data_IF_462065750760
#
_entry.id   IF_462065750760
#
_cell.length_a   1.000
_cell.length_b   1.000
_cell.length_c   1.000
_cell.angle_alpha   90.00
_cell.angle_beta   90.00
_cell.angle_gamma   90.00
#
_symmetry.space_group_name_H-M   'P 1'
#
loop_
_entity.id
_entity.type
_entity.pdbx_description
1 polymer ?
#
# COMPACT_ATOMS: atom_id res chain seq x y z
N UNK A 1 23.40 3.95 24.62
CA UNK A 1 23.81 3.33 23.16
C UNK A 1 22.17 3.52 22.82
N UNK A 2 22.08 4.23 22.72
CA UNK A 2 20.04 4.28 22.00
C UNK A 2 20.13 3.19 20.69
N UNK A 3 19.74 1.78 20.92
CA UNK A 3 19.59 0.81 20.16
C UNK A 3 18.25 1.79 19.24
N UNK A 4 18.75 1.93 17.86
CA UNK A 4 17.74 2.92 17.25
C UNK A 4 16.58 1.51 16.55
N UNK A 5 15.94 1.10 17.38
CA UNK A 5 14.90 0.17 17.35
C UNK A 5 14.19 0.24 15.88
N UNK A 6 13.62 1.36 15.14
CA UNK A 6 13.34 1.37 14.17
C UNK A 6 14.11 1.24 12.62
N UNK A 7 15.42 0.85 12.86
CA UNK A 7 16.19 0.24 12.11
C UNK A 7 15.90 -1.17 11.91
N UNK A 8 15.97 -1.70 12.77
CA UNK A 8 16.13 -3.31 13.21
C UNK A 8 14.67 -3.35 12.70
N UNK A 9 13.64 -3.13 13.07
CA UNK A 9 12.04 -3.15 12.78
C UNK A 9 11.99 -2.99 11.20
N UNK A 10 12.33 -1.67 10.71
CA UNK A 10 12.15 -1.89 9.31
C UNK A 10 13.74 -2.59 8.29
N UNK A 11 14.55 -3.33 9.16
CA UNK A 11 14.89 -4.42 8.19
C UNK A 11 14.71 -5.55 8.08
N UNK A 12 13.17 -6.00 9.65
CA UNK A 12 12.90 -6.96 9.46
C UNK A 12 12.09 -6.78 8.63
N UNK A 13 10.68 -5.85 8.67
CA UNK A 13 9.70 -5.86 7.24
C UNK A 13 10.33 -5.99 6.20
N UNK A 14 11.76 -5.75 5.82
CA UNK A 14 11.95 -5.54 4.20
C UNK A 14 12.62 -7.04 4.57
N UNK A 15 13.18 -7.71 5.45
CA UNK A 15 13.76 -9.01 5.13
C UNK A 15 12.05 -9.87 4.89
N UNK A 16 11.03 -9.62 5.77
CA UNK A 16 9.71 -10.44 6.31
C UNK A 16 9.39 -10.01 4.20
N UNK A 17 9.61 -9.45 3.84
CA UNK A 17 8.75 -8.92 2.79
C UNK A 17 9.47 -9.42 1.30
N UNK A 18 10.94 -9.58 1.71
CA UNK A 18 12.08 -10.30 0.72
C UNK A 18 11.30 -11.94 0.67
N UNK A 19 11.87 -12.20 1.71
CA UNK A 19 11.64 -13.67 2.08
C UNK A 19 10.48 -14.15 1.82
N UNK A 20 9.00 -13.42 1.26
CA UNK A 20 7.83 -13.88 1.08
C UNK A 20 7.85 -15.09 0.24
N UNK A 21 6.48 -15.65 0.25
CA UNK A 21 6.15 -17.38 -0.16
C UNK A 21 5.08 -17.69 0.19
N UNK A 22 4.42 -18.76 -0.82
CA UNK A 22 3.43 -18.92 -0.51
C UNK A 22 2.85 -20.20 0.82
N UNK A 23 4.27 -20.19 1.12
CA UNK A 23 4.00 -21.27 2.53
C UNK A 23 4.48 -20.66 3.95
N UNK A 24 4.96 -18.98 3.70
CA UNK A 24 5.32 -18.48 5.03
C UNK A 24 4.25 -17.46 5.17
N UNK A 25 3.61 -17.14 3.83
CA UNK A 25 2.73 -16.10 4.13
C UNK A 25 1.80 -15.66 5.22
N UNK A 26 1.46 -16.57 5.69
CA UNK A 26 0.38 -16.46 7.10
C UNK A 26 1.52 -16.19 8.45
N UNK A 27 2.59 -17.06 8.63
CA UNK A 27 3.68 -16.23 9.47
C UNK A 27 3.90 -15.03 9.45
N UNK A 28 4.51 -14.60 7.86
CA UNK A 28 4.67 -13.25 7.45
C UNK A 28 3.70 -12.14 8.19
N UNK A 29 2.44 -12.64 7.68
CA UNK A 29 1.69 -11.59 7.45
C UNK A 29 1.11 -11.23 9.33
N UNK A 30 1.12 -12.43 10.41
CA UNK A 30 1.46 -12.54 11.70
C UNK A 30 2.40 -11.71 12.03
N UNK A 31 3.59 -11.78 11.67
CA UNK A 31 4.84 -10.98 12.46
C UNK A 31 4.67 -10.10 11.93
N UNK A 32 4.21 -9.39 10.83
CA UNK A 32 3.89 -8.01 10.53
C UNK A 32 2.85 -7.18 11.22
N UNK A 33 1.65 -7.79 11.34
CA UNK A 33 0.51 -7.50 12.16
C UNK A 33 1.07 -6.94 13.43
N UNK A 34 1.83 -7.96 14.29
CA UNK A 34 2.59 -7.66 15.79
C UNK A 34 3.37 -6.44 15.10
N UNK A 35 4.10 -5.92 14.04
CA UNK A 35 4.57 -5.17 13.97
C UNK A 35 4.12 -3.44 14.12
N UNK A 36 3.32 -3.89 13.41
CA UNK A 36 2.24 -2.53 13.06
C UNK A 36 1.35 -2.54 14.09
N UNK A 37 1.11 -3.42 14.74
CA UNK A 37 0.21 -3.00 15.90
C UNK A 37 1.35 -2.44 16.73
N UNK A 38 2.72 -2.73 17.27
CA UNK A 38 3.79 -2.22 18.27
C UNK A 38 4.21 -0.90 17.90
N UNK A 39 4.07 -0.61 16.57
CA UNK A 39 5.04 0.67 16.27
C UNK A 39 4.28 1.59 15.15
N UNK A 40 3.11 0.63 14.70
CA UNK A 40 1.72 1.66 14.29
C UNK A 40 2.56 2.26 12.79
N UNK A 41 2.08 3.48 12.47
CA UNK A 41 1.87 4.52 11.27
C UNK A 41 3.40 4.46 10.43
N UNK A 42 4.85 4.34 11.19
CA UNK A 42 5.83 4.59 10.56
C UNK A 42 5.76 3.24 9.76
N UNK A 43 5.72 1.89 10.42
CA UNK A 43 5.78 0.87 9.76
C UNK A 43 5.32 0.39 8.80
N UNK A 44 4.11 0.72 9.02
CA UNK A 44 2.99 0.51 7.70
C UNK A 44 3.15 1.49 6.17
N UNK A 45 3.93 2.77 6.58
CA UNK A 45 4.22 3.26 5.55
C UNK A 45 5.60 2.86 4.96
N UNK A 46 6.34 2.55 5.48
CA UNK A 46 7.98 1.66 5.16
C UNK A 46 7.29 0.26 4.27
N UNK A 47 6.54 -0.29 4.83
CA UNK A 47 5.69 -1.75 4.52
C UNK A 47 5.47 -1.49 3.14
N UNK A 48 4.19 -0.18 3.14
CA UNK A 48 3.87 -0.26 1.78
C UNK A 48 5.01 0.21 0.83
N UNK A 49 5.91 0.95 1.15
CA UNK A 49 6.96 1.67 0.20
C UNK A 49 7.60 0.29 -0.59
N UNK A 50 8.34 -0.32 0.89
CA UNK A 50 8.90 -1.50 0.63
C UNK A 50 8.30 -2.37 -0.60
N UNK A 51 7.13 -2.85 -0.38
CA UNK A 51 5.40 -3.64 -1.19
C UNK A 51 5.91 -2.93 -3.21
N UNK A 52 5.74 -2.07 -2.42
CA UNK A 52 5.54 -1.21 -3.60
C UNK A 52 7.14 -1.19 -4.54
N UNK A 53 8.39 -0.89 -3.87
CA UNK A 53 9.55 -0.98 -4.35
C UNK A 53 10.37 -1.94 -4.89
N UNK A 54 9.79 -3.14 -4.41
CA UNK A 54 9.89 -5.10 -4.90
C UNK A 54 9.05 -5.53 -5.75
N UNK A 55 7.60 -4.75 -5.96
CA UNK A 55 6.66 -5.22 -6.60
C UNK A 55 7.21 -4.15 -8.18
N UNK A 56 7.42 -5.48 -9.15
CA UNK A 56 6.98 -5.07 -10.53
C UNK A 56 5.72 -5.01 -10.81
N UNK A 57 5.13 -4.05 -10.54
CA UNK A 57 3.65 -3.34 -10.94
C UNK A 57 3.13 -3.75 -12.38
N UNK A 58 4.29 -3.33 -13.24
CA UNK A 58 4.23 -3.64 -14.76
C UNK A 58 4.03 -5.04 -15.31
N UNK A 59 4.89 -5.92 -14.43
CA UNK A 59 5.12 -7.18 -14.56
C UNK A 59 5.20 -8.44 -13.79
N UNK A 60 4.21 -8.16 -12.60
CA UNK A 60 3.96 -8.84 -11.41
C UNK A 60 3.07 -10.29 -11.87
N UNK A 61 3.88 -11.32 -12.88
CA UNK A 61 4.11 -12.26 -12.95
C UNK A 61 4.14 -13.51 -12.36
N UNK A 62 5.17 -13.57 -11.20
CA UNK A 62 5.70 -14.71 -10.63
C UNK A 62 4.93 -14.72 -9.23
N UNK A 63 4.96 -15.97 -8.68
CA UNK A 63 4.42 -16.21 -7.87
C UNK A 63 4.29 -15.84 -6.44
N UNK A 64 5.92 -15.23 -6.54
CA UNK A 64 6.25 -13.92 -5.31
C UNK A 64 5.71 -12.67 -4.83
N UNK A 65 5.29 -12.15 -6.12
CA UNK A 65 4.96 -10.74 -6.62
C UNK A 65 3.28 -11.09 -6.86
N UNK A 66 2.69 -12.33 -6.88
CA UNK A 66 0.93 -12.16 -6.67
C UNK A 66 1.19 -12.37 -5.54
N UNK A 67 2.06 -13.11 -4.31
CA UNK A 67 1.94 -12.86 -3.20
C UNK A 67 2.48 -11.87 -2.33
N UNK A 68 2.89 -10.93 -2.47
CA UNK A 68 3.70 -9.71 -2.22
C UNK A 68 2.25 -8.79 -2.24
N UNK A 69 1.85 -8.98 -4.08
CA UNK A 69 0.18 -8.30 -4.11
C UNK A 69 -0.34 -8.68 -3.01
N UNK A 70 -1.09 -9.95 -2.37
CA UNK A 70 -1.70 -10.59 -1.77
C UNK A 70 -1.69 -10.07 -0.66
N UNK A 71 -0.72 -9.77 0.15
CA UNK A 71 -0.40 -9.01 1.45
C UNK A 71 -0.34 -7.74 1.25
N UNK A 72 0.12 -6.90 0.64
CA UNK A 72 -0.47 -5.33 0.19
C UNK A 72 -1.73 -5.10 0.05
N UNK A 73 -3.03 -6.05 -0.71
CA UNK A 73 -3.77 -5.55 -0.60
C UNK A 73 -4.78 -5.94 0.37
N UNK A 74 -4.12 -6.75 1.21
CA UNK A 74 -4.70 -7.09 3.10
C UNK A 74 -4.38 -5.84 3.78
N UNK A 75 -3.32 -5.36 3.54
CA UNK A 75 -2.88 -4.46 4.34
C UNK A 75 -3.46 -3.15 4.32
N UNK A 76 -3.61 -3.29 2.63
CA UNK A 76 -4.24 -2.21 2.69
C UNK A 76 -5.46 -1.88 2.95
N UNK A 77 -6.10 -2.95 2.98
CA UNK A 77 -7.84 -2.82 3.33
C UNK A 77 -7.79 -2.94 4.99
N UNK A 78 -6.43 -3.00 5.47
CA UNK A 78 -6.84 -3.23 7.10
C UNK A 78 -6.74 -1.84 7.12
N UNK A 79 -5.71 -1.12 6.31
CA UNK A 79 -5.24 0.81 6.80
C UNK A 79 -6.40 1.31 6.43
N UNK A 80 -7.09 0.69 5.63
CA UNK A 80 -8.84 1.72 4.78
C UNK A 80 -9.45 2.26 6.04
N UNK A 81 -9.62 0.87 6.98
CA UNK A 81 -10.55 0.99 8.13
C UNK A 81 -9.94 1.75 9.30
N UNK A 82 -8.91 2.49 9.35
CA UNK A 82 -8.26 3.20 10.19
C UNK A 82 -8.69 4.33 9.96
N UNK A 83 -8.74 5.05 10.28
CA UNK A 83 -8.87 6.93 10.40
C UNK A 83 -7.11 7.72 9.80
N UNK A 84 -6.47 7.27 10.25
CA UNK A 84 -5.21 7.76 9.54
C UNK A 84 -4.57 6.87 8.07
N UNK A 85 -5.49 6.38 7.54
CA UNK A 85 -5.15 5.42 6.02
C UNK A 85 -4.68 7.05 5.44
N UNK A 86 -5.39 7.67 5.10
CA UNK A 86 -5.20 9.10 3.95
C UNK A 86 -3.77 9.34 4.00
N UNK A 87 -3.16 10.14 5.75
CA UNK A 87 -1.83 9.90 6.01
C UNK A 87 -0.66 9.04 5.34
N UNK A 88 -1.10 7.82 5.35
CA UNK A 88 -0.49 6.09 5.04
C UNK A 88 0.06 6.30 3.86
N UNK A 89 -1.02 6.21 2.81
CA UNK A 89 -0.94 5.99 1.82
C UNK A 89 -0.30 7.25 1.16
N UNK A 90 -0.85 8.53 1.32
CA UNK A 90 -0.23 9.65 1.23
C UNK A 90 1.95 9.78 1.15
N UNK A 91 2.27 9.63 2.50
CA UNK A 91 3.44 9.16 2.92
C UNK A 91 4.09 7.77 2.03
N UNK A 92 3.42 6.64 1.94
CA UNK A 92 3.64 5.35 1.35
C UNK A 92 3.88 5.47 0.08
N UNK A 93 3.70 6.77 -1.11
CA UNK A 93 4.00 7.19 -2.07
C UNK A 93 4.19 8.38 -2.40
N UNK A 94 4.39 8.82 -1.17
CA UNK A 94 5.38 10.38 -1.24
C UNK A 94 6.56 10.33 -2.05
N UNK A 95 6.61 11.16 -3.25
CA UNK A 95 8.42 10.88 -3.62
C UNK A 95 8.42 9.63 -4.79
N UNK A 96 7.49 8.91 -5.52
CA UNK A 96 6.78 7.86 -6.20
C UNK A 96 6.02 8.63 -7.12
N UNK A 97 6.94 8.35 -8.53
CA UNK A 97 6.55 8.55 -9.26
C UNK A 97 5.27 7.89 -10.00
N UNK A 98 3.92 7.99 -9.28
CA UNK A 98 3.01 7.68 -9.38
C UNK A 98 2.73 7.92 -10.99
N UNK A 99 2.66 6.83 -11.85
CA UNK A 99 2.40 6.89 -12.90
C UNK A 99 0.61 6.59 -13.36
N UNK A 100 -0.14 7.17 -14.09
CA UNK A 100 -1.98 6.47 -14.32
C UNK A 100 -1.73 5.12 -14.74
N UNK A 101 -0.75 4.38 -14.92
CA UNK A 101 -0.88 2.95 -15.37
C UNK A 101 -0.52 2.12 -14.08
N UNK A 102 0.01 2.99 -13.56
CA UNK A 102 0.73 2.23 -12.31
C UNK A 102 -0.31 2.56 -11.17
N UNK A 103 -1.26 3.33 -10.96
CA UNK A 103 -2.27 3.19 -10.21
C UNK A 103 -3.47 2.69 -11.13
N UNK A 104 -3.38 2.21 -11.97
CA UNK A 104 -4.57 1.60 -12.79
C UNK A 104 -3.88 0.36 -12.69
N UNK A 105 -2.50 -0.17 -12.81
CA UNK A 105 -2.52 -1.53 -12.29
C UNK A 105 -2.58 -2.00 -10.86
N UNK A 106 -1.97 -0.99 -9.95
CA UNK A 106 -2.46 -1.69 -8.68
C UNK A 106 -3.61 -1.34 -8.23
N UNK A 107 -4.87 -0.98 -8.39
CA UNK A 107 -6.04 -0.84 -8.16
C UNK A 107 -6.50 -2.30 -8.90
N UNK A 108 -6.38 -2.50 -10.10
CA UNK A 108 -6.65 -3.72 -10.84
C UNK A 108 -5.90 -4.65 -10.23
N UNK A 109 -4.91 -4.94 -10.30
CA UNK A 109 -4.13 -6.16 -9.08
C UNK A 109 -4.42 -6.37 -7.88
N UNK A 110 -4.78 -5.47 -7.12
CA UNK A 110 -5.65 -5.62 -5.69
C UNK A 110 -6.44 -5.52 -5.45
N UNK A 111 -6.99 -6.10 -6.83
CA UNK A 111 -8.96 -6.35 -6.57
C UNK A 111 -9.83 -5.68 -5.66
N UNK A 112 -9.26 -4.01 -5.98
CA UNK A 112 -9.98 -3.21 -4.57
C UNK A 112 -11.47 -3.06 -4.99
N UNK A 113 -12.36 -3.13 -4.19
CA UNK A 113 -13.72 -2.81 -3.94
C UNK A 113 -13.70 -1.65 -4.32
N UNK A 114 -15.07 -1.07 -4.84
CA UNK A 114 -15.16 0.26 -5.44
C UNK A 114 -14.85 1.67 -3.99
N UNK A 115 -15.60 1.13 -3.28
CA UNK A 115 -15.35 1.78 -1.90
C UNK A 115 -13.82 2.01 -1.64
N UNK A 116 -13.11 1.07 -1.49
CA UNK A 116 -11.65 0.64 -1.35
C UNK A 116 -11.14 1.82 -2.41
N UNK A 117 -10.90 1.78 -4.18
CA UNK A 117 -10.59 2.51 -4.96
C UNK A 117 -11.17 4.04 -4.61
N UNK A 118 -12.32 4.24 -4.76
CA UNK A 118 -12.89 5.41 -3.80
C UNK A 118 -11.62 6.00 -3.05
N UNK A 119 -11.73 5.53 -1.64
CA UNK A 119 -10.88 6.39 -0.82
C UNK A 119 -9.32 5.98 -1.05
N UNK A 120 -8.81 5.16 -1.87
CA UNK A 120 -7.16 5.43 -2.16
C UNK A 120 -7.42 6.46 -3.28
N UNK A 121 -8.00 7.02 -4.20
CA UNK A 121 -7.63 7.81 -4.68
C UNK A 121 -8.54 9.27 -4.03
N UNK A 122 -8.92 9.36 -3.47
CA UNK A 122 -9.01 10.18 -1.41
C UNK A 122 -8.15 10.51 -0.72
N UNK A 123 -7.30 9.37 -0.75
CA UNK A 123 -6.00 9.07 0.01
C UNK A 123 -4.65 10.14 -0.82
N UNK A 124 -4.96 10.04 -1.82
CA UNK A 124 -3.82 10.65 -3.01
C UNK A 124 -4.27 11.97 -3.38
N UNK A 125 -5.45 12.59 -3.34
CA UNK A 125 -5.66 13.48 -3.45
C UNK A 125 -5.47 14.85 -2.22
N UNK A 126 -4.98 14.07 -1.16
CA UNK A 126 -4.89 14.61 0.17
C UNK A 126 -3.25 14.88 0.35
N UNK A 127 -2.19 14.56 -0.96
CA UNK A 127 -1.03 14.50 -0.88
C UNK A 127 -0.63 15.73 -1.05
N UNK A 128 0.64 16.31 -0.34
CA UNK A 128 1.11 17.89 -0.62
C UNK A 128 1.83 17.31 -2.51
N UNK A 129 2.21 16.58 -2.90
CA UNK A 129 3.02 16.21 -3.98
C UNK A 129 1.38 16.64 -5.29
N UNK A 130 1.72 17.75 -5.64
CA UNK A 130 0.73 18.50 -6.79
C UNK A 130 0.06 17.63 -7.87
N UNK A 131 1.78 16.47 -8.35
CA UNK A 131 1.35 15.42 -9.23
C UNK A 131 0.33 14.27 -8.61
N UNK A 132 0.86 14.05 -7.79
CA UNK A 132 -0.14 12.41 -6.71
C UNK A 132 -1.43 13.01 -6.55
N UNK A 133 -1.49 14.27 -5.99
CA UNK A 133 -2.79 14.84 -6.16
C UNK A 133 -3.94 14.96 -6.59
N UNK A 134 -3.31 15.55 -8.32
CA UNK A 134 -4.13 15.73 -9.30
C UNK A 134 -3.92 14.34 -9.83
N UNK A 135 -3.82 13.20 -9.34
CA UNK A 135 -3.94 11.74 -10.20
C UNK A 135 -5.01 11.14 -9.12
N UNK A 136 -4.84 11.69 -7.85
CA UNK A 136 -5.92 11.00 -6.72
C UNK A 136 -6.99 11.91 -7.37
N UNK A 137 -7.32 12.89 -7.52
CA UNK A 137 -8.60 13.98 -8.00
C UNK A 137 -9.33 13.07 -8.88
N UNK A 138 -8.54 12.93 -10.16
CA UNK A 138 -8.54 11.73 -11.45
C UNK A 138 -9.23 10.49 -11.29
N UNK A 139 -8.84 9.90 -10.42
CA UNK A 139 -8.90 8.75 -9.45
C UNK A 139 -10.41 8.71 -8.98
N UNK A 140 -10.51 9.58 -8.38
CA UNK A 140 -12.22 9.64 -7.63
C UNK A 140 -12.67 10.41 -8.93
N UNK A 141 -12.87 11.56 -9.97
CA UNK A 141 -13.65 12.03 -10.61
C UNK A 141 -13.92 11.10 -12.02
N UNK A 142 -13.00 10.25 -12.11
CA UNK A 142 -13.35 8.49 -12.83
C UNK A 142 -14.37 7.48 -12.26
N UNK A 143 -14.30 7.42 -10.97
CA UNK A 143 -15.20 7.02 -10.34
C UNK A 143 -16.68 7.31 -9.67
N UNK A 144 -16.54 8.63 -9.38
CA UNK A 144 -17.88 9.52 -9.00
C UNK A 144 -18.93 9.45 -9.96
N UNK A 145 -19.02 9.25 -11.47
CA UNK A 145 -20.47 8.62 -11.96
C UNK A 145 -20.99 7.84 -11.85
N UNK A 146 -20.01 6.38 -11.65
CA UNK A 146 -20.66 5.00 -10.98
C UNK A 146 -21.41 5.24 -9.49
N UNK A 147 -21.30 5.93 -8.90
CA UNK A 147 -21.55 6.16 -7.70
C UNK A 147 -23.40 6.82 -7.95
N UNK A 148 -23.35 7.63 -8.91
CA UNK A 148 -24.68 8.35 -9.17
C UNK A 148 -25.36 7.84 -10.07
N UNK A 149 -25.41 6.71 -10.41
CA UNK A 149 -26.29 5.38 -11.62
C UNK A 149 -26.52 4.51 -10.95
N UNK A 150 -26.18 4.54 -9.32
CA UNK A 150 -27.06 3.42 -8.72
C UNK A 150 -28.14 4.18 -7.34
#
# INVERSE_FOLDING_TARGET
MVVNFGHVVFAQVRQLVSNLNKKNFKATSGELNQLLEVYGHDVHVFLFRSLINQLDLKNAKSVTDQTKLQLLAQELGTVMTKPNFASVICQAFEGIHLTEELCNNLAKTLKLTFAQHLTFGLALSQSQDQSVHQKGIRIVQSKLPECTLA
#
